data_IF_286475776045
#
_entry.id   IF_286475776045
#
_cell.length_a   1.000
_cell.length_b   1.000
_cell.length_c   1.000
_cell.angle_alpha   90.00
_cell.angle_beta   90.00
_cell.angle_gamma   90.00
#
_symmetry.space_group_name_H-M   'P 1'
#
loop_
_entity.id
_entity.type
_entity.pdbx_description
1 polymer ?
#
# COMPACT_ATOMS: atom_id res chain seq x y z
N UNK A 1 15.68 -54.96 17.41
CA UNK A 1 15.49 -54.07 17.06
C UNK A 1 16.44 -53.60 15.45
N UNK A 2 16.21 -53.01 14.78
CA UNK A 2 17.74 -52.65 13.62
C UNK A 2 17.16 -51.21 13.91
N UNK A 3 18.34 -50.31 14.13
CA UNK A 3 19.05 -49.47 13.96
C UNK A 3 18.66 -49.07 12.49
N UNK A 4 17.24 -48.05 11.83
CA UNK A 4 17.80 -47.86 10.89
C UNK A 4 18.66 -46.62 10.83
N UNK A 5 19.69 -47.00 10.03
CA UNK A 5 20.66 -45.45 9.96
C UNK A 5 20.46 -44.81 8.62
N UNK A 6 20.20 -43.38 9.54
CA UNK A 6 19.68 -42.69 7.94
C UNK A 6 21.15 -42.27 7.19
N UNK A 7 20.98 -42.01 5.95
CA UNK A 7 21.73 -42.31 4.73
C UNK A 7 22.07 -40.89 4.97
N UNK A 8 23.60 -40.47 4.98
CA UNK A 8 24.44 -39.30 4.98
C UNK A 8 23.71 -38.54 3.98
N UNK A 9 23.17 -38.77 2.90
CA UNK A 9 22.51 -38.17 1.80
C UNK A 9 21.17 -37.40 1.88
N UNK A 10 20.65 -37.87 3.05
CA UNK A 10 18.91 -37.39 3.82
C UNK A 10 19.65 -36.36 4.92
N UNK A 11 20.65 -36.23 5.46
CA UNK A 11 21.42 -35.94 6.58
C UNK A 11 21.51 -34.16 5.81
N UNK A 12 22.27 -34.49 4.90
CA UNK A 12 22.79 -33.06 3.84
C UNK A 12 21.57 -32.79 3.47
N UNK A 13 20.57 -33.49 2.71
CA UNK A 13 18.85 -32.56 2.35
C UNK A 13 18.93 -31.56 3.60
N UNK A 14 18.32 -32.44 4.89
CA UNK A 14 17.61 -32.11 5.97
C UNK A 14 18.25 -30.86 6.32
N UNK A 15 19.49 -30.42 6.24
CA UNK A 15 20.69 -29.86 6.52
C UNK A 15 20.70 -28.17 5.52
N UNK A 16 20.14 -28.75 4.76
CA UNK A 16 20.26 -27.89 3.24
C UNK A 16 18.44 -26.96 3.18
N UNK A 17 17.23 -28.08 3.61
CA UNK A 17 16.14 -26.87 4.01
C UNK A 17 15.99 -26.80 5.25
N UNK A 18 16.82 -26.78 6.08
CA UNK A 18 17.48 -25.89 7.41
C UNK A 18 17.85 -24.90 7.51
N UNK A 19 18.86 -24.81 6.59
CA UNK A 19 19.23 -23.65 6.12
C UNK A 19 18.60 -22.55 5.38
N UNK A 20 18.19 -22.90 4.56
CA UNK A 20 16.84 -22.55 3.36
C UNK A 20 15.21 -21.94 4.54
N UNK A 21 15.57 -22.58 5.07
CA UNK A 21 13.95 -21.99 6.14
C UNK A 21 14.33 -21.12 7.65
N UNK A 22 15.47 -21.28 7.71
CA UNK A 22 16.46 -20.12 8.27
C UNK A 22 15.89 -18.62 7.41
N UNK A 23 16.70 -18.56 6.26
CA UNK A 23 17.01 -17.78 5.33
C UNK A 23 15.62 -17.32 4.71
N UNK A 24 14.47 -17.90 4.82
CA UNK A 24 12.87 -17.80 4.65
C UNK A 24 12.91 -16.76 5.58
N UNK A 25 13.13 -17.41 6.94
CA UNK A 25 12.35 -16.77 8.17
C UNK A 25 13.05 -15.46 8.30
N UNK A 26 14.28 -15.44 8.14
CA UNK A 26 14.98 -13.80 8.25
C UNK A 26 14.16 -13.13 7.02
N UNK A 27 14.19 -13.37 5.83
CA UNK A 27 13.29 -12.67 4.98
C UNK A 27 12.17 -12.36 5.22
N UNK A 28 11.14 -13.38 5.65
CA UNK A 28 9.86 -12.76 6.41
C UNK A 28 9.64 -11.24 7.66
N UNK A 29 10.73 -11.32 8.02
CA UNK A 29 10.97 -10.42 8.80
C UNK A 29 11.85 -9.08 8.72
N UNK A 30 12.85 -9.09 7.96
CA UNK A 30 13.47 -8.07 7.37
C UNK A 30 13.14 -7.02 5.94
N UNK A 31 12.45 -8.13 5.23
CA UNK A 31 11.99 -7.75 3.23
C UNK A 31 10.39 -6.85 3.91
N UNK A 32 10.56 -5.61 3.34
CA UNK A 32 10.05 -4.46 3.65
C UNK A 32 8.91 -4.02 2.10
N UNK A 33 8.22 -4.37 2.27
CA UNK A 33 6.89 -4.23 1.29
C UNK A 33 6.26 -2.61 1.76
N UNK A 34 6.06 -2.43 0.35
CA UNK A 34 5.18 -1.15 0.29
C UNK A 34 3.54 -1.29 0.89
N UNK A 35 3.21 -0.88 1.79
CA UNK A 35 1.56 -0.83 2.17
C UNK A 35 1.01 0.10 1.44
N UNK A 36 -0.15 -0.61 0.99
CA UNK A 36 -0.85 0.27 -0.17
C UNK A 36 -2.39 0.00 0.24
N UNK A 37 -3.12 1.58 0.51
CA UNK A 37 -4.72 0.95 0.68
C UNK A 37 -5.71 1.64 -0.75
N UNK A 38 -6.48 1.02 -1.17
CA UNK A 38 -7.58 1.29 -1.83
C UNK A 38 -8.67 2.61 -1.50
N UNK A 39 -8.61 3.84 -2.02
CA UNK A 39 -9.67 4.61 -1.46
C UNK A 39 -9.91 5.09 -2.54
N UNK A 40 -11.12 5.91 -2.07
CA UNK A 40 -12.67 6.70 -3.19
C UNK A 40 -12.17 8.18 -2.94
N UNK A 41 -12.24 8.50 -3.69
CA UNK A 41 -11.82 10.54 -4.04
C UNK A 41 -12.99 10.69 -4.62
N UNK A 42 -13.71 11.87 -3.79
CA UNK A 42 -14.98 12.71 -4.80
C UNK A 42 -14.38 13.96 -4.74
N UNK A 43 -14.96 14.36 -6.41
CA UNK A 43 -14.33 15.82 -6.69
C UNK A 43 -15.44 16.60 -6.59
N UNK A 44 -15.94 17.27 -5.47
CA UNK A 44 -17.09 18.45 -5.50
C UNK A 44 -17.02 18.99 -6.50
N UNK A 45 -18.16 20.14 -6.74
CA UNK A 45 -18.71 20.86 -7.31
C UNK A 45 -17.60 22.57 -7.55
N UNK A 46 -17.45 22.49 -6.33
CA UNK A 46 -16.21 23.82 -5.96
C UNK A 46 -14.64 23.19 -6.19
N UNK A 47 -14.74 21.80 -6.85
CA UNK A 47 -13.33 21.30 -7.95
C UNK A 47 -11.95 20.81 -6.20
N UNK A 48 -13.04 20.23 -5.25
CA UNK A 48 -12.51 20.24 -3.93
C UNK A 48 -12.37 18.81 -3.96
N UNK A 49 -11.03 18.36 -4.21
CA UNK A 49 -10.92 16.28 -3.64
C UNK A 49 -11.17 16.10 -2.34
N UNK A 50 -12.25 15.31 -2.10
CA UNK A 50 -12.59 14.72 -0.63
C UNK A 50 -12.48 13.55 -0.78
N UNK A 51 -11.39 12.79 0.47
CA UNK A 51 -11.04 11.34 0.14
C UNK A 51 -12.87 10.86 1.22
N UNK A 52 -13.52 9.91 0.74
CA UNK A 52 -14.68 9.19 0.93
C UNK A 52 -14.11 8.28 1.26
N UNK A 53 -14.42 7.71 2.94
CA UNK A 53 -14.87 6.14 3.46
C UNK A 53 -14.42 6.01 4.95
N UNK A 54 -12.96 5.57 4.50
CA UNK A 54 -12.81 5.08 6.39
C UNK A 54 -12.18 5.56 6.90
N UNK A 55 -12.72 6.34 8.56
CA UNK A 55 -12.41 7.68 9.72
C UNK A 55 -10.77 7.15 9.69
N UNK A 56 -10.48 5.88 9.69
CA UNK A 56 -9.02 5.22 10.28
C UNK A 56 -7.97 6.08 9.40
N UNK A 57 -8.07 6.10 7.92
CA UNK A 57 -7.72 6.46 7.03
C UNK A 57 -7.24 8.10 7.05
N UNK A 58 -8.40 8.99 7.07
CA UNK A 58 -8.18 10.22 7.40
C UNK A 58 -7.12 10.91 7.99
N UNK A 59 -7.30 9.87 9.40
CA UNK A 59 -5.80 10.15 10.74
C UNK A 59 -4.70 9.73 10.03
N UNK A 60 -4.52 8.56 9.04
CA UNK A 60 -3.09 8.30 8.95
C UNK A 60 -2.84 8.79 7.20
N UNK A 61 -3.16 9.78 7.23
CA UNK A 61 -2.85 10.60 6.01
C UNK A 61 -1.95 11.70 6.48
N UNK A 62 -0.62 11.88 5.48
CA UNK A 62 0.04 13.04 5.44
C UNK A 62 0.58 13.17 4.20
N UNK A 63 0.40 14.97 4.47
CA UNK A 63 1.12 15.74 3.88
C UNK A 63 2.94 15.23 3.31
N UNK A 64 2.84 15.34 1.84
CA UNK A 64 3.80 14.88 0.95
C UNK A 64 3.48 13.50 0.71
N UNK A 65 2.41 13.13 0.59
CA UNK A 65 2.41 11.58 0.96
C UNK A 65 1.55 11.25 -0.84
N UNK A 66 1.95 9.96 -1.13
CA UNK A 66 1.91 9.88 -3.00
C UNK A 66 0.50 9.07 -2.87
N UNK A 67 -0.10 9.63 -3.80
CA UNK A 67 -1.54 8.76 -4.08
C UNK A 67 -1.35 8.72 -5.60
N UNK A 68 -1.94 7.11 -5.92
CA UNK A 68 -2.18 7.27 -7.34
C UNK A 68 -3.07 6.88 -7.68
N UNK A 69 -3.87 7.85 -8.93
CA UNK A 69 -5.17 7.88 -9.06
C UNK A 69 -5.53 7.24 -10.63
N UNK A 70 -6.51 6.06 -10.80
CA UNK A 70 -6.65 5.19 -11.34
C UNK A 70 -8.14 5.72 -12.65
N UNK A 71 -7.78 6.93 -13.92
CA UNK A 71 -8.64 6.91 -14.69
C UNK A 71 -8.61 6.49 -15.76
N UNK A 72 -9.56 6.02 -16.33
CA UNK A 72 -9.29 5.57 -17.87
C UNK A 72 -8.55 4.51 -17.82
N UNK A 73 -8.05 3.46 -17.25
CA UNK A 73 -6.98 2.41 -17.33
C UNK A 73 -6.02 3.06 -16.78
N UNK A 74 -5.94 4.27 -16.57
CA UNK A 74 -4.45 5.04 -16.63
C UNK A 74 -4.12 5.34 -15.42
N UNK A 75 -2.72 5.03 -14.79
CA UNK A 75 -2.57 5.56 -13.31
C UNK A 75 -1.84 7.05 -13.16
N UNK A 76 -2.50 7.51 -12.41
CA UNK A 76 -1.56 9.30 -12.65
C UNK A 76 -1.16 9.61 -11.00
N UNK A 77 0.25 9.30 -11.06
CA UNK A 77 0.97 10.23 -9.15
C UNK A 77 0.41 11.50 -9.18
N UNK A 78 -0.60 11.71 -7.91
CA UNK A 78 -0.27 12.94 -7.45
C UNK A 78 0.38 12.57 -5.79
N UNK A 79 1.01 14.16 -5.09
CA UNK A 79 1.35 14.54 -3.93
C UNK A 79 0.19 15.27 -3.27
N UNK A 80 0.08 14.41 -1.86
CA UNK A 80 -0.88 15.19 -0.94
C UNK A 80 -0.21 16.55 -0.73
N UNK A 81 -0.53 17.76 -1.00
CA UNK A 81 0.16 19.20 -0.32
C UNK A 81 -0.44 19.49 1.12
N UNK A 82 -2.16 19.50 0.96
CA UNK A 82 -2.70 19.74 2.96
C UNK A 82 -3.91 18.64 3.03
N UNK A 83 -4.10 18.71 4.13
CA UNK A 83 -4.97 17.70 4.63
C UNK A 83 -5.91 18.73 5.49
N UNK A 84 -7.31 18.50 5.33
CA UNK A 84 -8.35 19.07 6.12
C UNK A 84 -9.16 18.17 6.48
N UNK A 85 -9.28 17.86 7.91
CA UNK A 85 -10.36 16.31 7.96
C UNK A 85 -11.24 17.64 8.31
N UNK A 86 -12.72 16.82 8.21
CA UNK A 86 -14.14 16.91 7.72
C UNK A 86 -14.44 16.08 9.18
N UNK A 87 -16.07 16.34 9.55
CA UNK A 87 -16.84 14.93 10.36
C UNK A 87 -16.37 13.74 9.74
N UNK A 88 -16.82 13.94 8.19
CA UNK A 88 -17.03 12.32 7.61
C UNK A 88 -16.29 11.75 6.42
N UNK A 89 -15.60 13.29 5.96
CA UNK A 89 -14.11 13.37 5.17
C UNK A 89 -12.94 13.78 5.42
N UNK A 90 -12.03 13.84 4.76
CA UNK A 90 -10.87 14.12 4.82
C UNK A 90 -10.91 14.89 3.16
N UNK A 91 -10.89 16.22 3.23
CA UNK A 91 -10.19 16.94 1.91
C UNK A 91 -8.99 17.27 1.86
N UNK A 92 -8.71 16.99 0.66
CA UNK A 92 -7.39 16.88 0.23
C UNK A 92 -6.57 18.11 -1.00
N UNK A 93 -5.77 18.67 -0.73
CA UNK A 93 -5.00 19.63 -1.20
C UNK A 93 -3.97 19.03 -2.50
N UNK A 94 -3.86 18.68 -3.39
CA UNK A 94 -2.94 18.03 -4.57
C UNK A 94 -2.09 19.11 -5.43
N UNK A 95 -0.82 18.03 -5.48
CA UNK A 95 -0.09 18.64 -6.69
C UNK A 95 0.50 17.30 -7.67
N UNK A 96 0.44 17.61 -8.87
CA UNK A 96 0.37 16.27 -9.48
C UNK A 96 1.47 17.52 -10.86
N UNK A 97 1.93 16.40 -11.29
CA UNK A 97 3.26 16.63 -12.13
C UNK A 97 2.83 16.27 -13.55
N UNK A 98 2.18 15.55 -13.96
CA UNK A 98 1.15 15.10 -14.91
C UNK A 98 0.49 16.36 -15.11
N UNK A 99 0.39 17.18 -16.51
CA UNK A 99 -0.23 18.17 -17.18
C UNK A 99 -1.25 17.28 -17.66
N UNK A 100 -1.07 16.16 -18.06
CA UNK A 100 -2.83 15.94 -18.60
C UNK A 100 -3.99 15.30 -17.65
N UNK A 101 -3.89 15.22 -16.63
CA UNK A 101 -4.17 14.85 -15.07
C UNK A 101 -5.38 16.02 -15.22
N UNK A 102 -5.30 17.55 -15.01
CA UNK A 102 -6.19 18.49 -14.65
C UNK A 102 -7.11 18.32 -15.57
N UNK A 103 -7.32 18.26 -16.97
CA UNK A 103 -8.55 18.26 -17.44
C UNK A 103 -9.34 17.15 -17.26
N UNK A 104 -8.90 16.03 -16.61
CA UNK A 104 -9.73 15.00 -16.45
C UNK A 104 -10.27 15.09 -15.05
N UNK A 105 -10.01 15.50 -14.40
CA UNK A 105 -10.93 16.07 -13.01
C UNK A 105 -11.62 16.84 -13.23
N UNK A 106 -12.74 16.35 -13.19
CA UNK A 106 -14.38 17.09 -13.63
C UNK A 106 -14.91 17.16 -12.31
N UNK A 107 -15.82 18.36 -12.38
CA UNK A 107 -16.50 18.08 -10.96
C UNK A 107 -17.36 17.16 -11.06
N UNK A 108 -17.86 16.76 -10.13
CA UNK A 108 -18.91 15.40 -9.26
C UNK A 108 -18.61 14.42 -9.75
N UNK A 109 -17.08 14.03 -9.79
CA UNK A 109 -16.58 12.42 -10.02
C UNK A 109 -16.37 11.96 -8.80
N UNK A 110 -16.25 10.36 -8.90
CA UNK A 110 -15.57 9.44 -8.28
C UNK A 110 -13.96 9.11 -8.79
N UNK A 111 -13.29 9.16 -8.34
CA UNK A 111 -12.08 8.36 -9.15
C UNK A 111 -11.65 7.29 -7.65
N UNK A 112 -11.68 6.13 -8.18
CA UNK A 112 -10.45 5.03 -7.70
C UNK A 112 -9.15 5.39 -7.42
N UNK A 113 -8.19 5.35 -6.25
CA UNK A 113 -7.08 5.33 -6.19
C UNK A 113 -6.25 4.48 -5.15
N UNK A 114 -5.24 4.60 -4.75
CA UNK A 114 -4.26 3.51 -3.80
C UNK A 114 -3.26 4.92 -3.55
N UNK A 115 -3.60 4.76 -1.84
CA UNK A 115 -2.28 5.74 -1.14
C UNK A 115 -1.55 4.64 -0.72
N UNK A 116 -0.50 5.09 -0.60
CA UNK A 116 1.15 4.52 -0.22
C UNK A 116 1.28 4.68 1.18
N UNK A 117 0.49 3.87 2.18
CA UNK A 117 0.86 4.44 3.37
C UNK A 117 2.02 4.53 4.12
N UNK A 118 3.15 3.95 3.58
CA UNK A 118 4.58 3.35 3.78
C UNK A 118 4.66 1.79 3.79
N UNK A 119 6.22 1.69 4.35
CA UNK A 119 6.94 0.64 4.36
C UNK A 119 6.49 -0.29 5.36
N UNK A 120 5.52 -1.48 5.42
CA UNK A 120 5.40 -2.47 6.34
C UNK A 120 6.40 -3.98 6.16
N UNK A 121 7.04 -4.83 7.13
CA UNK A 121 6.90 -6.16 6.92
C UNK A 121 6.63 -7.04 6.36
N UNK A 122 7.41 -7.90 5.64
CA UNK A 122 6.12 -9.29 5.50
C UNK A 122 5.34 -10.41 6.18
N UNK A 123 6.38 -10.32 7.52
CA UNK A 123 5.66 -10.72 8.26
C UNK A 123 4.05 -9.97 9.12
N UNK A 124 4.30 -8.77 9.41
CA UNK A 124 3.25 -7.83 9.51
C UNK A 124 2.04 -7.93 8.49
N UNK A 125 2.21 -7.90 7.41
CA UNK A 125 1.42 -8.08 6.37
C UNK A 125 0.54 -9.14 5.97
N UNK A 126 1.50 -10.46 6.63
CA UNK A 126 0.53 -11.57 6.90
C UNK A 126 -0.10 -12.06 7.65
N UNK A 127 0.53 -11.67 9.02
CA UNK A 127 0.20 -12.03 10.35
C UNK A 127 -0.18 -11.24 11.35
N UNK A 128 -0.04 -9.78 11.07
CA UNK A 128 -0.42 -9.09 11.83
C UNK A 128 -1.32 -7.72 11.47
N UNK A 129 -2.49 -8.37 11.02
CA UNK A 129 -3.70 -7.75 10.39
C UNK A 129 -4.81 -6.49 11.05
#
# INVERSE_FOLDING_TARGET
MKLTTISKWIWFWLALVFVASIILLVFIFHYKIEKTEKINLYIDEKNRMHLLGNNKLFYSLKQGQKIILKINDKAYDINVSNIKILKNSAQIDFISYDDNLKPLLRKDISIDGVIHLGETTLFNLLFKQ
#
